data_IF_737120536211
#
_entry.id   IF_737120536211
#
_cell.length_a   1.000
_cell.length_b   1.000
_cell.length_c   1.000
_cell.angle_alpha   90.00
_cell.angle_beta   90.00
_cell.angle_gamma   90.00
#
_symmetry.space_group_name_H-M   'P 1'
#
loop_
_entity.id
_entity.type
_entity.pdbx_description
1 polymer ?
#
# COMPACT_ATOMS: atom_id res chain seq x y z
N UNK A 1 -0.41 4.43 -14.10
CA UNK A 1 -0.28 3.42 -13.81
C UNK A 1 -0.55 3.64 -12.10
N UNK A 2 -1.71 3.20 -11.32
CA UNK A 2 -2.33 3.63 -10.05
C UNK A 2 -1.88 2.58 -8.95
N UNK A 3 -0.86 2.99 -7.98
CA UNK A 3 -0.71 1.87 -6.51
C UNK A 3 -1.25 2.28 -5.57
N UNK A 4 -1.62 1.55 -4.51
CA UNK A 4 -1.71 1.41 -2.88
C UNK A 4 -0.76 0.55 -2.06
N UNK A 5 -0.24 1.61 -1.51
CA UNK A 5 0.49 0.78 -0.41
C UNK A 5 0.26 0.92 1.05
N UNK A 6 -0.14 -0.18 1.40
CA UNK A 6 -0.92 -0.06 2.87
C UNK A 6 0.11 0.18 4.26
N UNK A 7 -0.28 0.22 4.99
CA UNK A 7 0.27 0.87 6.32
C UNK A 7 1.80 -0.07 6.59
N UNK A 8 1.73 -1.05 6.49
CA UNK A 8 2.65 -1.54 7.19
C UNK A 8 3.81 -1.24 6.12
N UNK A 9 4.05 -0.98 4.97
CA UNK A 9 4.82 -0.57 3.79
C UNK A 9 5.12 0.89 4.38
N UNK A 10 4.27 1.23 4.91
CA UNK A 10 4.79 2.79 5.22
C UNK A 10 5.68 3.04 6.81
N UNK A 11 4.96 2.31 7.22
CA UNK A 11 6.22 1.85 8.41
C UNK A 11 7.45 1.01 8.07
N UNK A 12 7.47 0.63 7.05
CA UNK A 12 8.78 -0.57 7.29
C UNK A 12 10.03 0.31 7.50
N UNK A 13 10.12 1.67 6.54
CA UNK A 13 11.55 2.59 7.18
C UNK A 13 11.75 2.67 8.57
N UNK A 14 10.75 2.81 9.43
CA UNK A 14 10.92 3.02 10.68
C UNK A 14 11.09 1.39 11.53
N UNK A 15 11.08 0.47 11.13
CA UNK A 15 10.90 -0.60 11.62
C UNK A 15 12.75 -1.08 11.77
N UNK A 16 12.97 -1.91 12.93
CA UNK A 16 14.05 -2.63 12.84
C UNK A 16 14.87 -3.16 12.45
N UNK A 17 15.82 -2.88 11.39
CA UNK A 17 16.44 -3.21 10.60
C UNK A 17 17.77 -4.50 11.32
N UNK A 18 17.28 -4.97 12.32
CA UNK A 18 18.42 -5.83 12.47
C UNK A 18 18.34 -7.84 11.48
N UNK A 19 16.81 -7.61 11.12
CA UNK A 19 16.36 -8.53 9.54
C UNK A 19 16.80 -7.95 8.38
N UNK A 20 18.06 -8.83 7.78
CA UNK A 20 17.84 -8.27 6.13
C UNK A 20 16.78 -8.03 5.53
N UNK A 21 15.86 -8.30 5.73
CA UNK A 21 14.57 -8.61 4.97
C UNK A 21 14.13 -7.18 5.01
N UNK A 22 13.79 -7.14 6.34
CA UNK A 22 13.06 -5.94 6.65
C UNK A 22 14.25 -4.68 6.17
N UNK A 23 15.33 -4.60 5.96
CA UNK A 23 16.14 -3.28 5.66
C UNK A 23 15.96 -3.50 4.69
N UNK A 24 16.05 -4.32 3.30
CA UNK A 24 15.58 -4.70 2.01
C UNK A 24 14.31 -4.45 1.26
N UNK A 25 13.58 -4.05 2.41
CA UNK A 25 12.02 -4.16 1.87
C UNK A 25 12.23 -2.18 2.40
N UNK A 26 12.46 -2.06 3.23
CA UNK A 26 12.59 -0.62 3.95
C UNK A 26 13.24 0.45 2.88
N UNK A 27 14.40 0.12 2.37
CA UNK A 27 15.38 0.57 0.76
C UNK A 27 14.61 0.28 -0.37
N UNK A 28 13.11 -0.53 -0.75
CA UNK A 28 12.76 -0.84 -1.72
C UNK A 28 11.37 0.32 -1.66
N UNK A 29 11.10 0.34 -0.26
CA UNK A 29 9.96 1.39 -0.15
C UNK A 29 10.12 2.87 -0.99
N UNK A 30 11.42 2.92 -0.18
CA UNK A 30 11.83 4.14 -0.31
C UNK A 30 12.21 4.76 -1.87
N UNK A 31 12.82 3.88 -2.45
CA UNK A 31 12.90 3.74 -3.93
C UNK A 31 11.33 4.68 -4.48
N UNK A 32 10.38 3.06 -4.53
CA UNK A 32 8.95 3.25 -5.00
C UNK A 32 8.67 4.97 -4.47
N UNK A 33 8.89 5.29 -2.81
CA UNK A 33 8.66 6.99 -3.00
C UNK A 33 8.86 7.99 -3.62
N UNK A 34 10.18 7.87 -4.31
CA UNK A 34 10.75 8.76 -5.22
C UNK A 34 10.24 8.46 -6.72
N UNK A 35 10.01 7.30 -7.23
CA UNK A 35 9.41 7.03 -8.66
C UNK A 35 8.19 8.14 -7.91
N UNK A 36 6.84 7.72 -7.30
CA UNK A 36 5.48 8.64 -6.85
C UNK A 36 5.87 10.16 -6.74
N UNK A 37 7.21 10.57 -6.05
CA UNK A 37 7.29 11.30 -6.39
C UNK A 37 8.06 12.15 -7.73
N UNK A 38 8.30 11.70 -8.24
CA UNK A 38 8.83 11.81 -10.03
C UNK A 38 7.50 11.76 -10.58
N UNK A 39 6.24 11.64 -10.44
CA UNK A 39 5.24 11.33 -10.99
C UNK A 39 5.13 9.90 -12.08
N UNK A 40 6.02 9.02 -11.84
CA UNK A 40 5.79 7.65 -12.79
C UNK A 40 4.39 7.01 -11.99
N UNK A 41 3.90 7.08 -10.85
CA UNK A 41 3.10 6.49 -10.71
C UNK A 41 1.87 7.04 -9.94
N UNK A 42 0.64 6.94 -9.96
CA UNK A 42 -0.35 7.56 -9.39
C UNK A 42 -0.65 7.20 -7.93
N UNK A 43 -0.46 7.77 -6.55
CA UNK A 43 -0.45 6.99 -5.54
C UNK A 43 -1.84 7.09 -4.84
N UNK A 44 -2.67 5.88 -4.55
CA UNK A 44 -3.88 6.05 -4.06
C UNK A 44 -3.73 5.90 -2.53
N UNK A 45 -4.58 6.96 -2.40
CA UNK A 45 -4.76 7.10 0.11
C UNK A 45 -6.14 6.41 -0.42
N UNK A 46 -6.75 6.45 1.53
CA UNK A 46 -7.66 5.84 1.80
C UNK A 46 -8.13 6.10 3.21
N UNK A 47 -9.44 5.94 3.40
CA UNK A 47 -10.08 6.29 5.18
C UNK A 47 -9.23 5.60 5.74
N UNK A 48 -9.19 4.32 5.18
CA UNK A 48 -8.69 2.79 6.27
C UNK A 48 -7.57 3.36 6.27
N UNK A 49 -6.66 3.82 5.50
CA UNK A 49 -5.09 3.48 6.02
C UNK A 49 -4.98 5.19 6.57
N UNK A 50 -5.39 6.43 6.60
CA UNK A 50 -5.08 7.25 7.25
C UNK A 50 -5.71 7.27 8.60
N UNK A 51 -6.53 6.43 9.21
CA UNK A 51 -6.89 5.39 10.42
C UNK A 51 -6.11 5.24 10.71
N UNK A 52 -5.72 4.22 10.24
CA UNK A 52 -4.55 3.64 10.84
C UNK A 52 -2.99 4.12 11.04
N UNK A 53 -2.71 5.17 9.86
CA UNK A 53 -1.25 5.58 10.41
C UNK A 53 -2.09 7.35 11.33
N UNK A 54 -3.12 7.47 11.10
CA UNK A 54 -3.47 8.79 12.64
C UNK A 54 -3.69 7.95 13.95
N UNK A 55 -3.71 6.74 14.03
CA UNK A 55 -3.41 6.00 15.21
C UNK A 55 -2.06 5.48 15.83
N UNK A 56 -1.24 5.87 14.94
CA UNK A 56 0.58 6.03 15.55
C UNK A 56 0.52 6.17 16.78
N UNK A 57 0.93 5.80 17.89
CA UNK A 57 1.62 6.69 18.94
C UNK A 57 2.85 7.21 18.70
N UNK A 58 3.67 6.96 17.17
CA UNK A 58 5.02 7.66 17.15
C UNK A 58 4.52 8.62 16.21
N UNK A 59 5.06 10.20 17.39
CA UNK A 59 5.03 11.21 16.24
C UNK A 59 5.61 11.29 15.36
N UNK A 60 6.95 11.13 15.14
CA UNK A 60 7.94 11.26 14.09
C UNK A 60 7.18 10.44 12.24
N UNK A 61 6.81 9.53 12.50
CA UNK A 61 6.66 8.32 11.59
C UNK A 61 5.43 8.86 11.25
N UNK A 62 4.22 9.10 12.43
CA UNK A 62 3.03 9.72 12.10
C UNK A 62 3.09 11.09 10.96
N UNK A 63 3.59 11.92 11.30
CA UNK A 63 3.91 12.83 11.02
C UNK A 63 4.42 12.66 9.46
N UNK A 64 5.54 12.13 9.29
CA UNK A 64 6.38 11.56 7.97
C UNK A 64 5.59 11.40 7.12
N UNK A 65 4.80 10.23 7.64
CA UNK A 65 3.63 8.74 6.42
C UNK A 65 2.91 10.09 6.00
N UNK A 66 1.69 10.67 7.30
CA UNK A 66 0.68 11.62 6.89
C UNK A 66 1.36 12.80 5.53
N UNK A 67 2.24 13.64 5.94
CA UNK A 67 2.81 14.21 5.03
C UNK A 67 3.42 13.80 3.61
N UNK A 68 3.84 12.62 3.86
CA UNK A 68 4.26 12.01 2.29
C UNK A 68 2.97 11.50 1.46
N UNK A 69 2.11 11.29 2.28
CA UNK A 69 0.68 10.93 1.64
C UNK A 69 -0.20 11.81 0.99
N UNK A 70 -0.20 13.21 2.03
CA UNK A 70 -0.85 14.16 1.32
C UNK A 70 -0.45 15.12 0.41
N UNK A 71 1.27 15.12 0.47
CA UNK A 71 1.73 16.00 -0.53
C UNK A 71 1.67 15.16 -2.11
N UNK A 72 1.32 13.76 -2.38
CA UNK A 72 1.73 13.21 -2.98
C UNK A 72 0.75 12.10 -3.48
N UNK A 73 -0.47 11.80 -2.76
CA UNK A 73 -1.34 10.80 -3.29
C UNK A 73 -2.51 11.67 -4.20
N UNK A 74 -2.81 11.06 -5.79
CA UNK A 74 -3.65 11.88 -6.27
C UNK A 74 -4.94 11.48 -6.34
N UNK A 75 -5.09 10.30 -5.34
CA UNK A 75 -6.85 9.46 -5.44
C UNK A 75 -6.59 9.09 -4.19
N UNK A 76 -8.15 9.73 -3.46
CA UNK A 76 -8.19 9.47 -1.85
C UNK A 76 -10.04 8.40 -2.02
N UNK A 77 -9.56 7.86 -1.42
CA UNK A 77 -10.97 7.03 -1.47
C UNK A 77 -11.67 7.22 0.34
N UNK A 78 -12.39 8.20 -0.15
CA UNK A 78 -13.17 8.66 1.18
C UNK A 78 -14.09 8.48 1.93
N UNK A 79 -14.76 9.11 2.93
CA UNK A 79 -15.82 8.85 3.64
C UNK A 79 -17.24 8.36 2.69
N UNK A 80 -17.26 8.80 1.30
CA UNK A 80 -18.45 8.78 0.37
C UNK A 80 -18.78 7.72 -0.36
N UNK A 81 -17.28 6.41 0.33
CA UNK A 81 -17.53 4.96 -0.74
C UNK A 81 -17.58 3.61 0.97
N UNK A 82 -17.70 4.32 1.95
CA UNK A 82 -17.66 3.67 2.82
C UNK A 82 -18.27 2.28 3.00
N UNK A 83 -19.43 2.19 2.34
CA UNK A 83 -20.84 1.22 1.94
C UNK A 83 -19.69 0.36 0.70
N UNK A 84 -19.31 0.90 -0.03
CA UNK A 84 -18.99 0.08 -0.85
C UNK A 84 -18.02 -0.91 -0.59
N UNK A 85 -17.31 0.27 -0.04
CA UNK A 85 -15.68 -0.77 0.66
C UNK A 85 -15.98 -1.80 1.56
N UNK A 86 -17.04 -1.40 2.30
CA UNK A 86 -17.37 -2.79 3.24
C UNK A 86 -18.26 -3.93 2.54
N UNK A 87 -19.10 -3.20 1.88
CA UNK A 87 -19.43 -4.50 0.74
C UNK A 87 -18.52 -5.36 0.04
N UNK A 88 -17.57 -5.32 -0.71
CA UNK A 88 -16.13 -5.04 -1.34
C UNK A 88 -15.99 -6.14 -0.15
N UNK A 89 -15.02 -5.16 0.73
CA UNK A 89 -14.35 -6.45 2.26
C UNK A 89 -15.18 -7.22 2.08
N UNK A 90 -16.05 -7.50 2.77
CA UNK A 90 -17.09 -8.49 2.94
C UNK A 90 -17.05 -9.83 2.43
N UNK A 91 -17.07 -9.80 1.04
CA UNK A 91 -16.52 -10.43 -0.05
C UNK A 91 -14.98 -11.10 0.00
N UNK A 92 -13.86 -10.04 0.30
CA UNK A 92 -12.32 -10.54 0.42
C UNK A 92 -12.15 -11.62 1.64
N UNK A 93 -13.32 -10.94 2.87
CA UNK A 93 -12.94 -11.45 4.31
C UNK A 93 -13.73 -13.24 3.81
N UNK A 94 -14.31 -13.56 2.82
CA UNK A 94 -14.93 -14.91 2.92
C UNK A 94 -13.58 -15.94 2.42
N UNK A 95 -12.40 -15.14 2.03
CA UNK A 95 -11.28 -15.87 1.40
C UNK A 95 -10.31 -16.24 2.82
N UNK A 96 -10.51 -15.68 4.18
CA UNK A 96 -9.47 -15.95 5.05
C UNK A 96 -8.93 -14.24 5.47
N UNK A 97 -9.04 -13.01 4.87
CA UNK A 97 -8.64 -12.04 5.08
C UNK A 97 -9.28 -11.34 5.90
N UNK A 98 -8.69 -10.65 7.09
CA UNK A 98 -9.01 -9.60 7.97
C UNK A 98 -9.85 -8.62 7.55
N UNK A 99 -10.45 -8.18 8.33
CA UNK A 99 -11.13 -6.76 7.91
C UNK A 99 -10.47 -5.27 7.21
N UNK A 100 -9.31 -5.27 8.15
CA UNK A 100 -8.49 -4.18 8.01
C UNK A 100 -7.73 -4.20 6.80
N UNK A 101 -7.19 -5.38 6.09
CA UNK A 101 -6.36 -5.80 5.29
C UNK A 101 -7.46 -5.59 3.39
N UNK A 102 -8.69 -6.74 3.95
CA UNK A 102 -9.91 -6.52 3.33
C UNK A 102 -10.10 -5.29 2.84
N UNK A 103 -10.18 -4.12 3.92
CA UNK A 103 -10.92 -2.58 3.45
C UNK A 103 -9.15 -2.03 2.71
N UNK A 104 -8.35 -2.00 2.84
CA UNK A 104 -6.80 -1.90 1.97
C UNK A 104 -7.32 -2.17 0.43
N UNK A 105 -7.73 -3.99 0.64
CA UNK A 105 -7.79 -4.42 -0.87
C UNK A 105 -8.86 -3.56 -1.88
N UNK A 106 -9.83 -3.70 -0.87
CA UNK A 106 -11.17 -3.19 -1.33
C UNK A 106 -10.94 -1.52 -1.80
N UNK A 107 -10.23 -1.06 -0.92
CA UNK A 107 -9.97 0.36 -1.33
C UNK A 107 -9.11 0.56 -2.26
N UNK A 108 -7.97 -0.54 -2.83
CA UNK A 108 -7.35 -0.35 -3.85
C UNK A 108 -8.26 -0.61 -4.97
N UNK A 109 -9.02 -1.78 -5.51
CA UNK A 109 -9.57 -2.12 -6.25
C UNK A 109 -10.81 -1.00 -6.77
N UNK A 110 -11.67 -0.17 -5.69
CA UNK A 110 -11.95 0.58 -6.04
C UNK A 110 -12.01 1.51 -6.70
N UNK A 111 -10.48 2.69 -6.62
CA UNK A 111 -10.08 3.13 -7.15
C UNK A 111 -9.19 2.89 -8.29
N UNK A 112 -9.32 1.19 -9.10
CA UNK A 112 -8.70 0.77 -9.99
C UNK A 112 -7.15 0.93 -10.09
N UNK A 113 -6.82 0.32 -8.82
CA UNK A 113 -5.24 0.42 -8.81
C UNK A 113 -4.94 -0.98 -9.25
N UNK A 114 -3.50 -1.29 -9.53
CA UNK A 114 -2.96 -2.28 -10.20
C UNK A 114 -2.28 -3.17 -9.77
N UNK A 115 -1.59 -2.57 -8.65
CA UNK A 115 -0.53 -3.28 -7.62
C UNK A 115 -1.13 -2.31 -6.13
N UNK A 116 -1.05 -3.76 -5.26
CA UNK A 116 -1.12 -3.45 -3.97
C UNK A 116 0.04 -3.74 -3.21
N UNK A 117 0.65 -3.07 -2.51
CA UNK A 117 2.24 -3.06 -2.03
C UNK A 117 2.17 -3.41 -0.19
N UNK A 118 2.54 -4.32 -0.47
CA UNK A 118 2.30 -4.67 1.24
C UNK A 118 3.52 -5.58 2.04
N UNK A 119 4.01 -5.55 3.07
CA UNK A 119 4.79 -6.37 3.63
C UNK A 119 4.54 -7.63 4.41
N UNK A 120 3.23 -7.36 4.61
CA UNK A 120 2.32 -8.47 5.44
C UNK A 120 2.42 -10.07 4.73
N UNK A 121 3.19 -10.81 5.21
CA UNK A 121 2.99 -12.21 4.24
C UNK A 121 1.77 -12.87 4.37
N UNK A 122 0.85 -12.21 5.18
CA UNK A 122 -0.67 -13.06 5.60
C UNK A 122 -1.67 -12.66 4.23
N UNK A 123 -1.10 -11.28 4.05
CA UNK A 123 -1.90 -10.12 2.84
C UNK A 123 -1.67 -11.13 1.49
N UNK A 124 -0.14 -11.20 1.53
CA UNK A 124 0.40 -11.40 0.31
C UNK A 124 0.26 -12.85 -0.19
N UNK A 125 -0.61 -13.80 0.33
CA UNK A 125 -1.52 -15.07 0.30
C UNK A 125 -3.37 -15.06 -0.71
N UNK A 126 -3.49 -13.53 -0.65
CA UNK A 126 -4.57 -13.47 -0.73
C UNK A 126 -4.29 -13.06 -2.72
N UNK A 127 -5.15 -13.42 -3.98
CA UNK A 127 -4.80 -13.65 -4.91
C UNK A 127 -6.29 -12.94 -5.80
N UNK A 128 -6.00 -12.06 -6.54
CA UNK A 128 -7.08 -11.85 -7.46
C UNK A 128 -6.48 -11.54 -8.79
N UNK A 129 -7.52 -11.76 -10.40
CA UNK A 129 -7.16 -11.21 -11.44
C UNK A 129 -7.17 -9.71 -11.49
N UNK A 130 -7.86 -8.96 -10.71
CA UNK A 130 -8.16 -7.52 -11.25
C UNK A 130 -6.90 -6.57 -10.46
N UNK A 131 -6.15 -7.13 -9.29
CA UNK A 131 -5.39 -6.61 -8.66
C UNK A 131 -4.37 -7.53 -8.17
N UNK A 132 -2.83 -7.09 -8.59
CA UNK A 132 -1.83 -7.79 -8.09
C UNK A 132 -1.24 -7.50 -6.51
N UNK A 133 -0.72 -8.23 -6.09
CA UNK A 133 -0.03 -8.06 -4.71
C UNK A 133 1.21 -8.42 -4.29
N UNK A 134 2.23 -7.46 -4.00
CA UNK A 134 3.60 -7.27 -4.32
C UNK A 134 4.35 -6.90 -2.71
N UNK A 135 5.09 -7.47 -2.16
CA UNK A 135 6.20 -6.88 -1.42
C UNK A 135 7.08 -5.25 -2.12
N UNK A 136 7.88 -4.70 -1.19
CA UNK A 136 8.11 -3.96 -2.03
C UNK A 136 9.39 -4.18 -3.11
N UNK A 137 10.02 -5.32 -2.81
CA UNK A 137 11.00 -5.60 -3.47
C UNK A 137 10.63 -6.21 -4.69
N UNK A 138 9.52 -7.12 -4.46
CA UNK A 138 8.97 -7.99 -6.03
C UNK A 138 8.89 -7.07 -6.88
N UNK A 139 8.00 -5.28 -6.14
CA UNK A 139 7.51 -4.78 -6.54
C UNK A 139 8.47 -3.70 -7.86
N UNK A 140 9.67 -3.35 -6.89
CA UNK A 140 10.81 -2.65 -7.77
C UNK A 140 11.67 -3.44 -8.93
N UNK A 141 11.84 -4.62 -8.07
CA UNK A 141 11.74 -5.85 -9.27
C UNK A 141 11.06 -6.19 -10.46
N UNK A 142 10.14 -6.12 -10.69
CA UNK A 142 8.90 -6.11 -11.62
C UNK A 142 8.79 -4.74 -12.49
N UNK A 143 8.99 -3.61 -11.97
CA UNK A 143 9.10 -2.63 -12.65
C UNK A 143 10.14 -2.49 -13.29
N UNK A 144 11.64 -2.55 -13.07
CA UNK A 144 13.00 -2.40 -12.99
C UNK A 144 12.65 -3.35 -14.39
N UNK A 145 12.03 -5.15 -14.69
CA UNK A 145 12.03 -5.52 -15.58
C UNK A 145 11.50 -5.10 -16.84
N UNK A 146 10.29 -4.40 -16.43
CA UNK A 146 9.34 -3.60 -17.30
C UNK A 146 10.09 -2.71 -18.13
N UNK A 147 11.13 -1.79 -17.08
CA UNK A 147 11.88 -0.62 -17.79
C UNK A 147 12.61 -1.32 -18.83
N UNK A 148 13.48 -2.63 -18.45
CA UNK A 148 14.32 -3.29 -19.58
C UNK A 148 13.72 -3.89 -20.68
N UNK A 149 12.47 -4.09 -20.77
CA UNK A 149 11.58 -4.78 -22.17
C UNK A 149 11.47 -3.42 -23.03
N UNK A 150 11.19 -2.33 -22.21
CA UNK A 150 10.75 -1.15 -23.43
C UNK A 150 12.13 -0.74 -23.96
#
# INVERSE_FOLDING_TARGET
MRIYLDNCSYNRPYDDFSQLTVNLEAQAKLHIQSWIRDGKFELVSSEILMAEVDASPFEVRRKGISEFINENSSIHVGSSNIFKVDEMAAEIMDTGVKYKDACHVASALLAGCEYLITTDKRLLKYRSEKIKLLNPIQFVDEMEEHSNEG
#
